data_IF_423106338360
#
_entry.id   IF_423106338360
#
_cell.length_a   1.000
_cell.length_b   1.000
_cell.length_c   1.000
_cell.angle_alpha   90.00
_cell.angle_beta   90.00
_cell.angle_gamma   90.00
#
_symmetry.space_group_name_H-M   'P 1'
#
loop_
_entity.id
_entity.type
_entity.pdbx_description
1 polymer ?
#
# COMPACT_ATOMS: atom_id res chain seq x y z
N UNK A 1 -19.72 4.21 4.37
CA UNK A 1 -18.85 3.29 5.18
C UNK A 1 -19.48 2.17 4.68
N UNK A 2 -18.26 1.83 3.42
CA UNK A 2 -18.28 0.13 3.16
C UNK A 2 -17.58 -0.74 4.16
N UNK A 3 -18.37 -1.49 4.37
CA UNK A 3 -18.11 -2.49 5.98
C UNK A 3 -16.83 -3.73 5.02
N UNK A 4 -16.55 -3.80 6.20
CA UNK A 4 -14.72 -4.58 6.32
C UNK A 4 -15.15 -6.00 5.68
N UNK A 5 -16.05 -6.29 5.33
CA UNK A 5 -16.22 -8.01 4.71
C UNK A 5 -16.68 -7.88 2.94
N UNK A 6 -16.90 -6.32 2.57
CA UNK A 6 -17.22 -6.21 1.21
C UNK A 6 -15.81 -5.93 0.38
N UNK A 7 -14.50 -5.45 1.26
CA UNK A 7 -13.10 -5.30 0.33
C UNK A 7 -12.37 -6.27 0.52
N UNK A 8 -12.70 -7.82 1.11
CA UNK A 8 -11.44 -8.64 0.99
C UNK A 8 -12.01 -9.14 -0.06
N UNK A 9 -13.32 -9.39 -0.50
CA UNK A 9 -13.46 -10.46 -2.19
C UNK A 9 -13.01 -9.69 -3.35
N UNK A 10 -13.94 -8.32 -3.14
CA UNK A 10 -13.78 -7.57 -4.14
C UNK A 10 -12.50 -6.62 -4.70
N UNK A 11 -11.04 -6.27 -3.95
CA UNK A 11 -9.95 -6.40 -4.12
C UNK A 11 -9.15 -7.10 -5.02
N UNK A 12 -9.10 -8.29 -5.24
CA UNK A 12 -8.33 -9.22 -6.09
C UNK A 12 -9.63 -10.30 -7.10
N UNK A 13 -10.63 -9.43 -7.24
CA UNK A 13 -11.31 -9.58 -8.12
C UNK A 13 -11.31 -9.24 -9.73
N UNK A 14 -10.15 -8.86 -9.87
CA UNK A 14 -9.84 -7.97 -10.73
C UNK A 14 -8.52 -6.95 -11.00
N UNK A 15 -7.43 -6.00 -11.94
CA UNK A 15 -6.68 -5.64 -12.27
C UNK A 15 -7.75 -3.97 -11.63
N UNK A 16 -7.11 -3.27 -10.78
CA UNK A 16 -7.51 -1.98 -10.03
C UNK A 16 -7.81 -1.07 -11.27
N UNK A 17 -8.77 -0.63 -12.16
CA UNK A 17 -8.91 0.00 -13.15
C UNK A 17 -8.81 1.83 -12.71
N UNK A 18 -8.00 2.12 -12.76
CA UNK A 18 -7.38 3.69 -12.96
C UNK A 18 -8.10 4.56 -13.60
N UNK A 19 -8.79 4.23 -14.76
CA UNK A 19 -9.83 5.02 -15.78
C UNK A 19 -11.16 5.14 -14.79
N UNK A 20 -11.51 4.27 -13.96
CA UNK A 20 -12.87 3.95 -13.36
C UNK A 20 -12.88 4.55 -11.99
N UNK A 21 -11.42 4.53 -11.39
CA UNK A 21 -11.89 4.32 -10.35
C UNK A 21 -10.97 5.34 -9.37
N UNK A 22 -11.14 5.79 -7.95
CA UNK A 22 -10.00 7.17 -8.17
C UNK A 22 -8.72 6.67 -7.59
N UNK A 23 -7.82 7.55 -7.75
CA UNK A 23 -6.57 7.26 -7.15
C UNK A 23 -6.28 8.96 -6.65
N UNK A 24 -5.97 9.07 -5.70
CA UNK A 24 -5.51 10.17 -4.93
C UNK A 24 -4.29 9.74 -4.11
N UNK A 25 -3.53 11.06 -3.46
CA UNK A 25 -2.45 11.03 -2.58
C UNK A 25 -3.34 11.00 -1.34
N UNK A 26 -2.67 10.24 0.10
CA UNK A 26 -3.07 10.38 0.61
C UNK A 26 -2.45 11.14 1.69
N UNK A 27 -3.12 12.18 2.94
CA UNK A 27 -3.05 13.13 3.80
C UNK A 27 -2.48 12.27 5.37
N UNK A 28 -1.86 13.09 5.79
CA UNK A 28 -1.69 12.83 7.39
C UNK A 28 -2.86 12.65 8.44
N UNK A 29 -2.26 11.27 8.75
CA UNK A 29 -4.19 10.96 9.77
C UNK A 29 -5.03 9.93 8.91
N UNK A 30 -4.52 10.26 7.66
CA UNK A 30 -5.70 9.41 7.09
C UNK A 30 -5.82 7.53 7.59
N UNK A 31 -6.69 7.04 7.52
CA UNK A 31 -7.13 5.65 7.50
C UNK A 31 -6.22 4.83 6.56
N UNK A 32 -5.45 4.09 6.46
CA UNK A 32 -5.19 3.23 5.29
C UNK A 32 -5.79 1.47 5.32
N UNK A 33 -5.77 0.94 4.14
CA UNK A 33 -5.50 -0.67 3.93
C UNK A 33 -4.23 -0.88 3.41
N UNK A 34 -3.62 -1.68 3.43
CA UNK A 34 -3.02 -2.22 2.33
C UNK A 34 -2.88 -4.16 2.25
N UNK A 35 -3.71 -4.35 1.34
CA UNK A 35 -3.81 -5.76 0.92
C UNK A 35 -3.00 -6.47 0.06
N UNK A 36 -2.66 -7.71 0.51
CA UNK A 36 -1.47 -8.17 -0.16
C UNK A 36 -1.07 -9.95 0.53
N UNK A 37 -0.20 -10.51 0.25
CA UNK A 37 0.33 -11.70 0.42
C UNK A 37 1.49 -11.38 1.54
N UNK A 38 1.23 -12.38 2.45
CA UNK A 38 2.12 -12.54 3.51
C UNK A 38 3.35 -13.98 3.24
N UNK A 39 4.03 -13.66 3.21
CA UNK A 39 5.16 -15.10 2.69
C UNK A 39 4.84 -16.01 4.05
N UNK A 40 5.10 -15.48 5.46
CA UNK A 40 5.12 -16.71 6.73
C UNK A 40 3.56 -17.55 5.98
N UNK A 41 2.60 -17.23 5.65
CA UNK A 41 0.68 -17.18 5.52
C UNK A 41 0.79 -18.51 4.92
N UNK A 42 2.13 -18.17 3.75
CA UNK A 42 2.10 -18.52 1.99
C UNK A 42 3.06 -20.10 1.69
N UNK A 43 2.14 -21.02 1.12
CA UNK A 43 3.03 -22.46 1.03
C UNK A 43 2.78 -22.93 -0.03
N UNK A 44 3.87 -23.77 -0.82
CA UNK A 44 3.91 -24.05 -2.01
C UNK A 44 4.24 -25.94 -1.39
N UNK A 45 2.74 -26.67 -1.85
CA UNK A 45 2.33 -27.66 -1.12
C UNK A 45 2.04 -28.23 -2.78
N UNK A 46 3.40 -29.06 -3.96
CA UNK A 46 2.89 -29.49 -4.70
C UNK A 46 2.01 -30.84 -5.27
N UNK A 47 0.87 -30.13 -6.05
CA UNK A 47 1.11 -29.53 -7.00
C UNK A 47 0.25 -27.97 -6.90
N UNK A 48 -0.19 -27.63 -5.45
CA UNK A 48 -1.01 -26.64 -4.96
C UNK A 48 0.18 -25.79 -4.50
N UNK A 49 -0.65 -24.22 -4.76
CA UNK A 49 -0.14 -23.25 -4.25
C UNK A 49 -1.01 -22.48 -3.17
N UNK A 50 -0.70 -22.33 -2.05
CA UNK A 50 -1.55 -21.42 -1.33
C UNK A 50 -1.24 -19.86 -0.52
N UNK A 51 -1.85 -19.53 -0.76
CA UNK A 51 -1.58 -18.12 -0.76
C UNK A 51 -2.15 -17.35 0.65
N UNK A 52 -1.42 -17.16 1.46
CA UNK A 52 -2.03 -16.21 2.77
C UNK A 52 -2.34 -14.78 2.47
N UNK A 53 -3.30 -14.50 2.91
CA UNK A 53 -3.52 -13.15 2.90
C UNK A 53 -3.06 -12.48 3.85
N UNK A 54 -2.63 -10.93 3.52
CA UNK A 54 -1.73 -10.18 4.58
C UNK A 54 -3.40 -8.88 4.48
N UNK A 55 -3.84 -8.22 5.95
CA UNK A 55 -4.65 -6.98 5.53
C UNK A 55 -4.24 -6.28 6.72
N UNK A 56 -3.44 -5.68 6.07
CA UNK A 56 -2.69 -4.48 6.92
C UNK A 56 -3.32 -2.92 7.03
N UNK A 57 -4.23 -2.78 8.06
CA UNK A 57 -4.37 -1.67 8.36
C UNK A 57 -3.42 -0.40 9.03
N UNK A 58 -3.42 0.66 9.12
CA UNK A 58 -2.39 1.80 9.52
C UNK A 58 -2.48 3.52 9.26
N UNK A 59 -2.52 3.94 9.88
CA UNK A 59 -2.28 5.70 9.67
C UNK A 59 -1.39 6.19 8.77
N UNK A 60 -1.65 6.96 8.00
CA UNK A 60 -0.95 7.85 7.56
C UNK A 60 -0.08 8.79 8.10
N UNK A 61 1.24 8.70 8.47
CA UNK A 61 2.61 9.62 9.34
C UNK A 61 3.40 10.35 8.49
N UNK A 62 2.79 11.02 7.23
CA UNK A 62 3.65 11.94 6.20
C UNK A 62 4.30 11.42 5.38
N UNK A 63 4.82 12.17 4.56
CA UNK A 63 6.26 11.88 3.45
C UNK A 63 7.48 11.45 4.71
N UNK A 64 8.00 10.59 4.24
CA UNK A 64 9.19 9.99 4.44
C UNK A 64 10.15 11.56 5.04
N UNK A 65 11.20 10.97 5.88
CA UNK A 65 12.28 12.50 5.58
C UNK A 65 13.37 12.44 4.92
N UNK A 66 13.90 11.21 4.48
CA UNK A 66 14.61 11.12 3.39
C UNK A 66 14.47 10.73 1.97
N UNK A 67 13.21 10.34 1.59
CA UNK A 67 12.59 10.50 -0.12
C UNK A 67 11.33 10.67 0.14
N UNK A 68 10.87 11.75 -0.79
CA UNK A 68 9.86 12.40 -0.93
C UNK A 68 8.36 11.86 -1.90
N UNK A 69 9.23 10.79 -2.99
CA UNK A 69 8.36 9.33 -3.32
C UNK A 69 7.65 8.79 -2.17
N UNK A 70 7.86 8.33 -1.40
CA UNK A 70 7.75 7.49 -0.05
C UNK A 70 7.18 8.42 1.35
N UNK A 71 5.91 7.93 1.71
CA UNK A 71 4.69 7.99 2.45
C UNK A 71 4.96 7.14 3.74
N UNK A 72 4.80 7.25 4.81
CA UNK A 72 5.43 6.20 5.71
C UNK A 72 3.66 5.99 6.99
N UNK A 73 3.13 4.72 6.58
CA UNK A 73 2.28 3.86 7.32
C UNK A 73 2.51 3.46 8.83
N UNK A 74 1.82 3.83 9.91
CA UNK A 74 2.16 3.37 11.17
C UNK A 74 0.91 2.89 11.74
N UNK A 75 1.21 1.64 12.53
CA UNK A 75 -0.20 1.24 13.57
C UNK A 75 0.75 0.19 14.77
N UNK A 76 0.05 0.02 15.53
CA UNK A 76 0.18 -0.78 16.63
C UNK A 76 -0.76 -2.13 16.76
N UNK A 77 0.00 -2.89 16.95
CA UNK A 77 -1.17 -4.37 16.94
C UNK A 77 -0.91 -5.46 18.44
N UNK A 78 -1.68 -4.88 19.10
CA UNK A 78 -1.54 -5.71 20.37
C UNK A 78 -1.39 -7.58 20.44
N UNK A 79 -1.91 -8.20 19.43
CA UNK A 79 -1.72 -9.43 19.31
C UNK A 79 -2.07 -9.39 17.89
N UNK A 80 -1.28 -9.53 17.34
CA UNK A 80 -0.90 -9.68 15.80
C UNK A 80 -0.68 -10.99 15.59
N UNK A 81 -1.42 -11.44 14.50
CA UNK A 81 -1.76 -13.06 13.91
C UNK A 81 -0.64 -13.64 12.62
N UNK A 82 0.69 -12.46 12.93
CA UNK A 82 1.65 -12.24 12.00
C UNK A 82 2.77 -12.17 12.48
N UNK A 83 3.99 -12.35 12.36
CA UNK A 83 5.40 -11.69 12.93
C UNK A 83 6.10 -11.37 11.93
N UNK A 84 5.73 -11.46 10.93
CA UNK A 84 6.45 -10.55 9.95
C UNK A 84 5.82 -10.29 8.67
N UNK A 85 6.16 -8.90 8.13
CA UNK A 85 4.89 -8.40 6.73
C UNK A 85 6.14 -8.80 5.69
N UNK A 86 6.77 -9.45 5.53
CA UNK A 86 7.74 -9.96 4.34
C UNK A 86 6.57 -10.56 3.49
N UNK A 87 6.54 -10.43 2.40
CA UNK A 87 5.89 -10.26 0.94
C UNK A 87 4.75 -9.27 0.61
N UNK A 88 4.22 -8.49 1.58
CA UNK A 88 3.85 -7.34 1.46
C UNK A 88 4.24 -6.49 0.13
N UNK A 89 5.47 -6.36 -0.06
CA UNK A 89 6.28 -5.32 -1.08
C UNK A 89 5.49 -5.44 -2.56
N UNK A 90 4.92 -4.77 -3.33
CA UNK A 90 4.24 -4.26 -4.35
C UNK A 90 2.55 -4.48 -4.21
N UNK A 91 2.23 -4.65 -2.62
CA UNK A 91 0.82 -4.25 -2.66
C UNK A 91 0.46 -3.42 -2.70
N UNK A 92 -1.19 -2.90 -3.17
CA UNK A 92 -1.34 -1.38 -3.17
C UNK A 92 -1.80 -1.32 -1.79
N UNK A 93 -2.01 0.03 -1.65
CA UNK A 93 -2.10 0.84 -0.44
C UNK A 93 -3.82 1.88 -0.75
N UNK A 94 -4.58 1.67 0.25
CA UNK A 94 -6.07 2.57 -0.13
C UNK A 94 -6.22 3.05 0.69
N UNK A 95 -6.68 4.91 0.81
CA UNK A 95 -7.28 5.53 1.59
C UNK A 95 -8.69 5.09 1.82
N UNK A 96 -9.14 5.32 2.96
CA UNK A 96 -10.11 4.88 3.62
C UNK A 96 -11.15 6.00 3.58
N UNK A 97 -10.60 6.89 3.59
CA UNK A 97 -11.27 8.14 4.51
C UNK A 97 -11.63 8.75 2.87
N UNK A 98 -10.58 8.57 1.94
CA UNK A 98 -10.89 9.12 0.72
C UNK A 98 -11.30 7.72 -0.26
N UNK A 99 -11.55 6.95 -0.12
CA UNK A 99 -12.43 5.63 -1.34
C UNK A 99 -11.14 5.80 -2.09
N UNK A 100 -9.86 5.89 -2.55
CA UNK A 100 -9.21 6.31 -3.29
C UNK A 100 -7.89 4.83 -3.05
N UNK A 101 -7.44 4.32 -4.57
CA UNK A 101 -5.99 4.03 -4.34
C UNK A 101 -4.90 5.10 -4.18
N UNK A 102 -4.19 4.86 -3.25
CA UNK A 102 -3.45 6.03 -2.76
C UNK A 102 -1.96 5.82 -2.93
N UNK A 103 -1.58 4.43 -3.26
CA UNK A 103 -0.04 3.72 -3.19
C UNK A 103 -0.07 2.45 -3.23
N UNK A 104 1.33 2.12 -3.40
CA UNK A 104 1.79 1.12 -3.36
C UNK A 104 2.98 0.64 -1.96
N UNK A 105 3.20 -0.85 -1.25
CA UNK A 105 3.89 -1.31 -0.37
C UNK A 105 5.26 -1.08 -0.86
N UNK A 106 6.26 -0.39 -0.76
CA UNK A 106 7.78 -0.60 -1.09
C UNK A 106 8.25 -1.83 -0.15
N UNK A 107 8.17 -1.34 1.48
CA UNK A 107 9.04 -1.98 2.70
C UNK A 107 8.18 -1.55 3.92
N UNK A 108 8.73 -2.40 4.59
CA UNK A 108 8.35 -2.24 6.26
C UNK A 108 8.56 -3.07 7.11
N UNK A 109 8.37 -3.21 8.22
CA UNK A 109 8.98 -4.15 9.38
C UNK A 109 7.59 -3.82 10.54
N UNK A 110 7.61 -5.48 10.98
CA UNK A 110 6.82 -5.31 12.78
C UNK A 110 8.04 -5.74 13.64
N UNK A 111 8.11 -4.35 14.56
CA UNK A 111 8.69 -4.17 15.76
C UNK A 111 8.09 -5.50 16.76
N UNK A 112 9.40 -5.51 18.00
CA UNK A 112 8.94 -6.68 18.90
C UNK A 112 7.40 -6.55 19.70
N UNK A 113 7.91 -4.94 19.35
CA UNK A 113 6.21 -4.51 20.86
C UNK A 113 5.36 -3.98 20.31
N UNK A 114 4.95 -4.94 19.03
CA UNK A 114 3.61 -4.58 17.71
C UNK A 114 3.85 -3.61 17.41
N UNK A 115 4.55 -2.76 17.00
CA UNK A 115 4.99 -1.18 16.37
C UNK A 115 4.80 -1.76 14.88
N UNK A 116 3.90 -1.29 14.01
CA UNK A 116 3.91 -1.52 12.46
C UNK A 116 4.34 -0.18 12.16
N UNK A 117 5.38 -0.60 11.18
CA UNK A 117 5.48 0.59 10.10
C UNK A 117 5.93 -0.05 8.68
N UNK A 118 5.29 1.17 7.92
CA UNK A 118 5.36 0.58 6.44
C UNK A 118 5.78 1.72 5.59
N UNK A 119 6.71 1.78 4.49
CA UNK A 119 7.15 2.66 3.73
C UNK A 119 6.05 2.14 2.28
N UNK A 120 5.64 3.61 1.58
CA UNK A 120 4.51 2.92 0.48
C UNK A 120 4.88 4.20 -0.51
N UNK A 121 5.08 4.14 -1.69
CA UNK A 121 4.90 4.92 -2.62
C UNK A 121 4.14 5.70 -2.99
N UNK A 122 3.63 6.68 -3.29
CA UNK A 122 2.86 7.63 -3.13
C UNK A 122 2.12 7.94 -4.73
N UNK A 123 0.63 7.57 -5.03
CA UNK A 123 0.23 7.17 -6.27
C UNK A 123 0.47 8.01 -7.26
N UNK A 124 0.58 9.64 -7.03
CA UNK A 124 1.25 10.54 -7.24
C UNK A 124 2.95 10.22 -8.38
N UNK A 125 3.65 9.57 -7.54
CA UNK A 125 4.52 9.63 -8.07
C UNK A 125 5.10 8.66 -9.02
N UNK A 126 4.23 6.95 -8.71
CA UNK A 126 3.47 5.77 -9.31
C UNK A 126 3.02 6.77 -10.95
N UNK A 127 1.51 7.43 -10.39
CA UNK A 127 1.51 7.72 -12.22
C UNK A 127 2.41 8.55 -13.23
N UNK A 128 3.10 9.53 -12.56
CA UNK A 128 4.49 9.92 -13.21
C UNK A 128 5.17 9.27 -13.79
N UNK A 129 5.99 8.26 -13.17
CA UNK A 129 6.50 6.87 -13.23
C UNK A 129 5.92 6.07 -14.55
N UNK A 130 4.57 5.72 -14.45
CA UNK A 130 3.66 5.16 -15.58
C UNK A 130 3.31 6.00 -17.26
N UNK A 131 3.09 7.21 -16.84
CA UNK A 131 3.33 8.42 -17.97
C UNK A 131 4.52 8.29 -18.51
N UNK A 132 5.83 8.40 -17.94
CA UNK A 132 7.01 8.34 -18.70
C UNK A 132 7.08 6.82 -19.67
N UNK A 133 7.00 5.71 -19.08
CA UNK A 133 6.90 4.57 -19.15
C UNK A 133 6.23 4.65 -20.46
N UNK A 134 4.81 4.62 -20.30
CA UNK A 134 4.12 5.18 -21.81
C UNK A 134 4.60 5.68 -23.40
N UNK A 135 5.12 6.76 -23.01
CA UNK A 135 5.60 7.94 -23.56
C UNK A 135 7.44 7.09 -23.72
N UNK A 136 7.77 6.00 -23.59
CA UNK A 136 8.88 5.58 -23.44
C UNK A 136 10.29 6.85 -23.61
N UNK A 137 9.45 7.76 -22.31
CA UNK A 137 11.04 8.81 -22.05
C UNK A 137 11.60 8.05 -20.82
N UNK A 138 12.89 8.41 -21.15
CA UNK A 138 14.17 7.95 -20.75
C UNK A 138 14.36 8.51 -19.00
N UNK A 139 13.26 9.43 -19.45
CA UNK A 139 13.90 10.24 -17.88
C UNK A 139 12.56 10.89 -17.83
N UNK A 140 12.21 11.36 -16.08
CA UNK A 140 11.05 11.73 -15.89
C UNK A 140 11.50 12.61 -14.26
N UNK A 141 10.65 14.19 -15.23
CA UNK A 141 11.09 15.24 -14.13
C UNK A 141 9.75 16.18 -13.72
N UNK A 142 9.64 15.85 -12.90
CA UNK A 142 7.86 16.59 -11.90
C UNK A 142 8.28 17.61 -10.81
N UNK A 143 7.24 17.92 -10.52
CA UNK A 143 7.42 18.48 -9.36
C UNK A 143 6.37 18.36 -8.61
N UNK A 144 6.88 17.93 -6.96
CA UNK A 144 5.99 17.51 -6.39
C UNK A 144 5.85 18.51 -4.83
N UNK A 145 4.61 18.82 -5.31
CA UNK A 145 4.34 20.32 -3.94
C UNK A 145 3.99 19.31 -2.33
N UNK A 146 5.07 20.14 -1.94
CA UNK A 146 5.09 19.19 -0.23
C UNK A 146 3.90 19.45 0.40
N UNK A 147 3.20 20.62 0.66
CA UNK A 147 2.31 21.07 0.97
C UNK A 147 1.15 20.47 0.87
N UNK A 148 0.59 19.29 -0.24
CA UNK A 148 -0.55 18.54 -0.29
C UNK A 148 -0.05 17.58 0.21
N UNK A 149 1.13 17.28 0.91
CA UNK A 149 1.54 16.05 1.62
C UNK A 149 1.34 16.03 2.94
#
# INVERSE_FOLDING_TARGET
>A
MIAFNEFEGQFFDGAYDLDRQPAASSEPANQLIATGFLKQKSRIDPPNIFAGLGFLEFRDAGVAQFDDALRRGLATYANPDFNSIAGMSGSPVYNLDRGALCGMVARGGLEPDGGLRIYFIDIFDILQFLDAVATRSNNVSYTKDRSRL
#
